data_IF_301249657091
#
_entry.id   IF_301249657091
#
_cell.length_a   1.000
_cell.length_b   1.000
_cell.length_c   1.000
_cell.angle_alpha   90.00
_cell.angle_beta   90.00
_cell.angle_gamma   90.00
#
_symmetry.space_group_name_H-M   'P 1'
#
loop_
_entity.id
_entity.type
_entity.pdbx_description
1 polymer ?
#
# COMPACT_ATOMS: atom_id res chain seq x y z
N UNK A 1 -6.88 18.44 19.15
CA UNK A 1 -6.74 17.33 17.90
C UNK A 1 -5.36 17.06 17.77
N UNK A 2 -4.48 16.49 17.65
CA UNK A 2 -3.16 16.73 17.43
C UNK A 2 -2.72 16.16 16.32
N UNK A 3 -2.20 16.87 15.27
CA UNK A 3 -2.11 16.64 14.03
C UNK A 3 -0.35 17.23 14.05
N UNK A 4 0.08 16.10 12.88
CA UNK A 4 1.46 16.07 12.86
C UNK A 4 1.59 15.83 11.58
N UNK A 5 2.96 17.27 11.21
CA UNK A 5 3.36 16.58 9.32
C UNK A 5 4.88 16.63 8.82
N UNK A 6 5.31 16.21 8.65
CA UNK A 6 6.72 16.39 8.57
C UNK A 6 6.54 16.17 6.96
N UNK A 7 7.77 17.11 6.55
CA UNK A 7 8.27 17.42 5.62
C UNK A 7 10.04 16.93 5.22
N UNK A 8 9.78 16.67 3.98
CA UNK A 8 11.47 16.05 3.50
C UNK A 8 11.61 16.27 2.09
N UNK A 9 12.82 17.16 1.94
CA UNK A 9 13.03 17.28 -0.18
C UNK A 9 14.37 16.40 -0.27
N UNK A 10 15.32 16.55 0.16
CA UNK A 10 16.05 15.64 -0.47
C UNK A 10 17.14 15.39 0.61
N UNK A 11 17.21 13.71 0.94
CA UNK A 11 17.92 13.10 1.89
C UNK A 11 18.18 12.03 1.46
N UNK A 12 19.58 11.31 2.00
CA UNK A 12 19.77 9.34 1.46
C UNK A 12 18.82 8.86 2.19
N UNK A 13 18.66 9.05 3.81
CA UNK A 13 17.83 7.99 4.46
C UNK A 13 17.01 8.99 5.61
N UNK A 14 15.72 8.83 5.55
CA UNK A 14 14.55 9.27 6.59
C UNK A 14 13.87 8.11 6.65
N UNK A 15 13.63 8.59 8.83
CA UNK A 15 12.94 7.66 9.37
C UNK A 15 11.79 8.31 10.53
N UNK A 16 10.84 8.16 10.28
CA UNK A 16 9.58 8.78 11.19
C UNK A 16 9.18 7.55 11.85
N UNK A 17 8.42 7.77 13.26
CA UNK A 17 8.22 7.32 14.03
C UNK A 17 7.05 8.06 14.81
N UNK A 18 5.60 7.24 14.96
CA UNK A 18 4.49 7.92 15.36
C UNK A 18 3.51 7.09 16.02
N UNK A 19 3.53 7.68 17.42
CA UNK A 19 3.19 6.49 18.24
C UNK A 19 1.27 6.84 18.37
N UNK A 20 0.58 7.81 18.61
CA UNK A 20 -0.29 8.34 19.00
C UNK A 20 -1.22 9.94 18.74
N UNK A 21 -1.43 9.51 17.52
CA UNK A 21 -2.00 10.81 16.54
C UNK A 21 -3.57 10.68 16.57
N UNK A 22 -4.13 11.88 15.88
CA UNK A 22 -5.38 11.65 15.39
C UNK A 22 -5.59 11.86 13.70
N UNK A 23 -4.16 12.76 13.55
CA UNK A 23 -4.09 12.58 12.06
C UNK A 23 -3.07 12.93 11.79
N UNK A 24 -1.33 11.83 10.71
CA UNK A 24 -0.27 12.26 10.47
C UNK A 24 -0.42 12.68 8.50
N UNK A 25 0.48 13.60 8.35
CA UNK A 25 0.40 13.88 7.04
C UNK A 25 1.99 14.11 6.70
N UNK A 26 2.74 13.11 5.90
CA UNK A 26 4.03 12.69 5.35
C UNK A 26 4.45 13.50 4.25
N UNK A 27 5.30 14.33 3.50
CA UNK A 27 5.39 14.76 2.04
C UNK A 27 7.12 14.82 2.44
N UNK A 28 7.25 13.55 1.01
CA UNK A 28 8.78 13.27 0.63
C UNK A 28 8.79 13.13 -0.48
N UNK A 29 9.78 14.44 -1.04
CA UNK A 29 9.83 14.85 -2.26
C UNK A 29 11.22 13.87 -3.08
N UNK A 30 12.22 13.92 -2.49
CA UNK A 30 12.98 12.95 -2.99
C UNK A 30 14.52 12.41 -1.65
N UNK A 31 14.38 11.14 -2.02
CA UNK A 31 14.87 10.35 -0.73
C UNK A 31 15.27 8.78 -1.51
N UNK A 32 16.40 8.51 -1.01
CA UNK A 32 17.00 7.04 -1.30
C UNK A 32 16.12 5.91 -0.59
N UNK A 33 16.19 6.23 0.72
CA UNK A 33 15.37 5.60 1.42
C UNK A 33 14.05 5.70 2.70
N UNK A 34 13.11 5.13 2.52
CA UNK A 34 11.99 5.94 3.43
C UNK A 34 11.77 5.52 4.54
N UNK A 35 11.66 4.99 5.76
CA UNK A 35 11.25 3.86 6.43
C UNK A 35 10.28 4.75 7.60
N UNK A 36 8.96 4.09 7.75
CA UNK A 36 7.94 4.85 8.57
C UNK A 36 7.37 3.63 9.01
N UNK A 37 6.81 4.30 10.41
CA UNK A 37 7.09 3.26 11.91
C UNK A 37 5.30 3.90 12.23
N UNK A 38 4.19 3.14 12.70
CA UNK A 38 2.98 3.87 12.88
C UNK A 38 1.90 3.15 13.64
N UNK A 39 2.26 3.46 14.51
CA UNK A 39 1.43 2.66 15.98
C UNK A 39 -0.20 2.90 15.62
N UNK A 40 -1.00 3.63 16.18
CA UNK A 40 -2.06 4.01 16.15
C UNK A 40 -2.54 5.50 15.89
N UNK A 41 -3.35 5.29 14.91
CA UNK A 41 -3.53 7.07 14.26
C UNK A 41 -4.93 6.48 13.43
N UNK A 42 -5.46 7.52 13.88
CA UNK A 42 -7.32 7.89 12.74
C UNK A 42 -7.16 7.71 11.20
N UNK A 43 -5.97 8.86 11.05
CA UNK A 43 -5.89 8.83 9.82
C UNK A 43 -4.36 9.02 9.21
N UNK A 44 -3.65 8.52 8.40
CA UNK A 44 -2.21 8.72 7.79
C UNK A 44 -2.18 9.18 6.17
N UNK A 45 -1.76 10.04 6.11
CA UNK A 45 -2.14 10.42 4.67
C UNK A 45 -0.29 9.95 4.18
N UNK A 46 0.13 10.01 3.39
CA UNK A 46 1.62 9.87 2.67
C UNK A 46 1.74 10.48 1.45
N UNK A 47 2.05 11.01 1.07
CA UNK A 47 2.74 11.69 -0.49
C UNK A 47 4.59 11.29 -0.37
N UNK A 48 4.61 11.20 -1.13
CA UNK A 48 5.64 11.13 -2.50
C UNK A 48 5.75 11.45 -3.92
N UNK A 49 7.12 12.15 -4.15
CA UNK A 49 7.66 12.54 -5.58
C UNK A 49 8.59 11.01 -6.12
N UNK A 50 9.81 10.71 -5.29
CA UNK A 50 10.43 10.17 -5.96
C UNK A 50 11.23 9.44 -4.90
N UNK A 51 10.92 8.11 -4.18
CA UNK A 51 11.85 7.33 -3.86
C UNK A 51 12.21 6.11 -4.29
N UNK A 52 13.50 5.62 -3.81
CA UNK A 52 14.17 4.03 -4.71
C UNK A 52 13.51 3.18 -3.69
N UNK A 53 13.56 3.65 -2.00
CA UNK A 53 12.68 2.48 -1.59
C UNK A 53 12.15 3.29 -0.67
N UNK A 54 10.48 2.49 -0.26
CA UNK A 54 9.62 3.15 0.58
C UNK A 54 9.44 1.71 1.70
N UNK A 55 9.76 1.99 3.46
CA UNK A 55 9.42 0.56 4.25
C UNK A 55 8.06 1.65 4.98
N UNK A 56 7.11 0.96 5.21
CA UNK A 56 5.63 1.19 5.80
C UNK A 56 5.26 0.28 6.68
N UNK A 57 5.20 0.45 7.93
CA UNK A 57 5.21 -0.47 9.18
C UNK A 57 3.91 0.10 9.82
N UNK A 58 3.02 -0.46 9.62
CA UNK A 58 1.48 0.02 10.79
C UNK A 58 1.23 -0.88 11.65
N UNK A 59 0.09 -1.04 13.12
CA UNK A 59 -0.11 -2.04 13.77
C UNK A 59 -1.01 -1.41 13.57
N UNK A 60 -2.08 -0.21 14.06
CA UNK A 60 -3.67 0.11 13.46
C UNK A 60 -4.07 1.55 13.23
N UNK A 61 -4.25 1.53 11.97
CA UNK A 61 -5.05 2.81 11.40
C UNK A 61 -6.67 2.58 10.64
N UNK A 62 -7.47 3.75 11.19
CA UNK A 62 -8.76 3.73 10.35
C UNK A 62 -8.56 3.71 8.98
N UNK A 63 -7.92 5.05 8.70
CA UNK A 63 -7.71 5.59 7.08
C UNK A 63 -6.33 5.64 6.84
N UNK A 64 -5.84 4.85 5.85
CA UNK A 64 -4.07 5.09 5.41
C UNK A 64 -4.57 5.82 3.73
N UNK A 65 -4.24 6.72 3.33
CA UNK A 65 -4.31 7.16 2.15
C UNK A 65 -2.67 7.62 1.54
N UNK A 66 -2.34 6.75 0.50
CA UNK A 66 -1.15 6.98 -0.27
C UNK A 66 -1.05 7.23 -1.96
N UNK A 67 0.06 8.27 -1.61
CA UNK A 67 -0.06 8.85 -3.15
C UNK A 67 1.38 8.79 -2.96
N UNK A 68 1.89 8.34 -4.72
CA UNK A 68 3.06 8.28 -4.90
C UNK A 68 2.80 8.78 -6.67
N UNK A 69 3.75 9.39 -7.14
CA UNK A 69 4.49 9.47 -8.75
C UNK A 69 5.75 8.14 -9.17
N UNK A 70 6.74 8.17 -8.48
CA UNK A 70 7.52 7.21 -8.76
C UNK A 70 8.08 6.66 -7.52
N UNK A 71 7.93 5.25 -7.56
CA UNK A 71 9.03 4.41 -6.55
C UNK A 71 9.77 3.38 -7.58
N UNK A 72 11.37 2.80 -7.44
CA UNK A 72 11.61 1.38 -7.21
C UNK A 72 11.23 0.62 -6.63
N UNK A 73 11.36 0.86 -4.92
CA UNK A 73 10.40 -0.54 -4.35
C UNK A 73 9.57 0.40 -3.16
N UNK A 74 8.52 -0.61 -3.22
CA UNK A 74 7.29 -0.53 -2.29
C UNK A 74 7.45 -1.43 -1.00
N UNK A 75 7.71 -1.21 -0.04
CA UNK A 75 7.38 -2.20 1.01
C UNK A 75 5.97 -2.08 2.29
N UNK A 76 5.19 -2.51 2.05
CA UNK A 76 3.99 -2.07 3.32
C UNK A 76 3.70 -3.46 4.30
N UNK A 77 3.76 -3.22 5.00
CA UNK A 77 3.36 -4.32 6.20
C UNK A 77 2.48 -3.81 7.57
N UNK A 78 1.31 -4.35 7.11
CA UNK A 78 0.21 -3.71 8.19
C UNK A 78 -0.60 -4.88 8.90
N UNK A 79 -0.61 -4.70 10.38
CA UNK A 79 -1.84 -5.74 11.13
C UNK A 79 -3.24 -5.64 10.93
N UNK A 80 -3.95 -4.40 10.89
CA UNK A 80 -5.22 -3.74 11.09
C UNK A 80 -5.18 -2.63 10.36
N UNK A 81 -5.86 -2.34 9.11
CA UNK A 81 -6.70 -1.01 8.63
C UNK A 81 -8.43 -1.31 8.47
N UNK A 82 -8.92 -0.11 8.30
CA UNK A 82 -10.30 0.01 8.16
C UNK A 82 -10.50 0.21 6.76
N UNK A 83 -9.68 0.88 6.19
CA UNK A 83 -9.64 1.78 4.74
C UNK A 83 -8.37 1.82 4.34
N UNK A 84 -7.72 1.12 3.11
CA UNK A 84 -6.02 1.66 2.59
C UNK A 84 -6.55 1.90 1.32
N UNK A 85 -6.10 3.36 0.72
CA UNK A 85 -6.45 3.72 -0.96
C UNK A 85 -4.78 4.02 -0.74
N UNK A 86 -4.76 3.54 -2.42
CA UNK A 86 -3.00 3.64 -3.24
C UNK A 86 -3.55 3.96 -4.37
N UNK A 87 -2.68 5.35 -4.45
CA UNK A 87 -2.50 5.89 -5.65
C UNK A 87 -1.10 5.47 -6.21
N UNK A 88 -0.94 5.11 -7.60
CA UNK A 88 0.09 5.19 -7.95
C UNK A 88 0.30 5.32 -9.37
N UNK A 89 1.56 6.21 -10.04
CA UNK A 89 1.62 6.23 -11.40
C UNK A 89 2.57 5.41 -11.75
N UNK A 90 3.27 5.07 -11.35
CA UNK A 90 4.98 3.99 -11.47
C UNK A 90 5.47 3.75 -10.35
N UNK A 91 5.75 2.02 -10.15
CA UNK A 91 6.74 1.97 -9.73
C UNK A 91 7.37 0.19 -10.10
N UNK A 92 8.53 0.07 -9.89
CA UNK A 92 8.98 -1.37 -10.27
C UNK A 92 8.46 -2.21 -9.76
N UNK A 93 8.51 -2.82 -8.02
CA UNK A 93 8.86 -3.30 -7.31
C UNK A 93 7.55 -3.20 -5.75
N UNK A 94 6.19 -3.72 -5.61
CA UNK A 94 5.82 -3.99 -4.87
C UNK A 94 5.55 -5.00 -4.39
N UNK A 95 5.68 -4.90 -2.47
CA UNK A 95 5.22 -6.19 -1.89
C UNK A 95 4.28 -5.84 -0.54
N UNK A 96 3.42 -5.96 -0.71
CA UNK A 96 3.02 -5.91 0.63
C UNK A 96 1.62 -7.11 1.29
N UNK A 97 2.11 -7.08 2.71
CA UNK A 97 1.71 -8.44 3.28
C UNK A 97 0.63 -7.66 4.74
N UNK A 98 -0.69 -7.75 4.69
CA UNK A 98 -1.61 -7.89 6.05
C UNK A 98 -2.41 -8.61 6.27
N UNK A 99 -2.96 -8.67 7.48
CA UNK A 99 -3.48 -9.43 7.85
C UNK A 99 -4.74 -9.11 8.29
N UNK A 100 -5.71 -8.08 8.44
CA UNK A 100 -6.92 -7.69 8.67
C UNK A 100 -6.92 -6.40 7.56
N UNK A 101 -7.70 -6.14 6.65
CA UNK A 101 -8.43 -5.20 5.98
C UNK A 101 -10.08 -4.86 5.74
N UNK A 102 -10.89 -4.04 6.24
CA UNK A 102 -12.10 -4.04 5.74
C UNK A 102 -12.14 -3.38 4.14
N UNK A 103 -11.97 -2.35 3.63
CA UNK A 103 -12.07 -2.19 2.31
C UNK A 103 -10.52 -1.63 1.73
N UNK A 104 -10.32 -2.07 0.71
CA UNK A 104 -8.65 -1.78 -0.08
C UNK A 104 -8.95 -0.92 -1.45
N UNK A 105 -8.59 0.18 -1.60
CA UNK A 105 -8.66 0.50 -2.94
C UNK A 105 -7.55 0.80 -3.86
N UNK A 106 -6.55 0.69 -4.61
CA UNK A 106 -5.87 0.27 -5.73
C UNK A 106 -5.82 1.04 -7.00
N UNK A 107 -5.43 2.19 -7.46
CA UNK A 107 -5.52 2.29 -8.61
C UNK A 107 -3.85 2.40 -9.02
N UNK A 108 -3.84 2.40 -10.15
CA UNK A 108 -2.41 2.01 -10.69
C UNK A 108 -1.90 2.35 -11.90
N UNK A 109 -1.46 3.23 -12.89
CA UNK A 109 -1.09 3.39 -13.94
C UNK A 109 0.02 2.25 -14.56
N UNK A 110 1.39 2.29 -13.47
CA UNK A 110 2.23 1.39 -14.32
C UNK A 110 3.08 0.45 -13.46
N UNK A 111 3.10 -0.63 -13.38
CA UNK A 111 3.63 -1.48 -12.20
C UNK A 111 4.73 -2.62 -12.92
N UNK A 112 6.09 -2.95 -12.79
CA UNK A 112 6.31 -4.37 -13.33
C UNK A 112 6.36 -5.72 -12.54
N UNK A 113 6.19 -5.60 -10.77
CA UNK A 113 6.02 -6.35 -10.47
C UNK A 113 5.19 -6.43 -8.48
N UNK A 114 4.48 -7.24 -8.75
CA UNK A 114 3.60 -6.84 -7.74
C UNK A 114 3.24 -7.84 -6.80
N UNK A 115 3.79 -8.20 -5.55
CA UNK A 115 3.74 -8.97 -4.52
C UNK A 115 2.23 -9.11 -3.29
N UNK A 116 1.74 -9.89 -3.24
CA UNK A 116 0.54 -9.41 -2.07
C UNK A 116 0.04 -10.79 -1.76
N UNK A 117 -0.04 -10.64 -0.28
CA UNK A 117 -0.08 -11.62 0.64
C UNK A 117 -1.44 -11.07 1.90
N UNK A 118 -2.22 -11.81 1.90
CA UNK A 118 -3.59 -11.25 2.42
C UNK A 118 -4.08 -12.53 3.45
N UNK A 119 -4.39 -12.09 4.87
CA UNK A 119 -4.72 -13.19 5.28
C UNK A 119 -6.75 -13.08 5.29
N UNK A 120 -7.46 -11.95 5.69
CA UNK A 120 -8.74 -11.11 5.61
C UNK A 120 -9.02 -10.05 5.11
N UNK A 121 -9.91 -9.48 3.98
CA UNK A 121 -10.35 -8.75 3.81
C UNK A 121 -12.15 -8.63 3.98
N UNK A 122 -12.87 -7.60 3.24
CA UNK A 122 -13.99 -7.86 3.10
C UNK A 122 -14.45 -7.05 1.49
N UNK A 123 -13.78 -5.96 1.38
CA UNK A 123 -13.98 -5.63 -0.33
C UNK A 123 -12.44 -4.96 -0.89
N UNK A 124 -11.93 -5.27 -2.10
CA UNK A 124 -10.90 -5.05 -2.67
C UNK A 124 -11.49 -4.75 -4.01
N UNK A 125 -10.73 -3.70 -4.30
CA UNK A 125 -11.03 -2.74 -5.82
C UNK A 125 -9.71 -2.66 -6.36
N UNK A 126 -9.67 -3.51 -7.71
CA UNK A 126 -8.05 -2.92 -8.22
C UNK A 126 -8.68 -2.19 -9.35
N UNK A 127 -7.76 -1.27 -9.87
CA UNK A 127 -7.92 -0.66 -10.75
C UNK A 127 -6.49 -0.57 -12.27
N UNK A 128 -6.15 -0.89 -12.63
CA UNK A 128 -4.41 -0.98 -13.11
C UNK A 128 -4.68 -0.60 -14.76
N UNK A 129 -3.58 -0.22 -15.36
CA UNK A 129 -3.53 0.22 -16.83
C UNK A 129 -2.63 -1.01 -17.35
N UNK A 130 -1.23 -0.94 -16.98
CA UNK A 130 -0.33 -1.54 -17.47
C UNK A 130 0.18 -2.63 -15.85
N UNK A 131 0.34 -4.04 -16.17
CA UNK A 131 1.11 -4.99 -15.57
C UNK A 131 2.47 -5.59 -15.77
N UNK A 132 3.48 -6.22 -15.50
CA UNK A 132 4.37 -7.51 -16.34
C UNK A 132 3.91 -8.99 -15.31
N UNK A 133 3.82 -8.63 -14.03
CA UNK A 133 4.11 -9.83 -13.11
C UNK A 133 3.26 -9.74 -12.14
N UNK A 134 1.78 -10.36 -11.75
CA UNK A 134 1.42 -9.98 -10.52
C UNK A 134 1.19 -11.44 -9.55
N UNK A 135 1.64 -11.68 -8.52
CA UNK A 135 1.39 -12.76 -7.72
C UNK A 135 0.46 -12.60 -6.48
N UNK A 136 -0.45 -13.09 -6.61
CA UNK A 136 -1.94 -13.33 -5.30
C UNK A 136 -1.50 -14.53 -4.33
N UNK A 137 -1.50 -13.92 -3.04
CA UNK A 137 -2.33 -15.47 -2.03
C UNK A 137 -2.62 -14.57 -1.24
N UNK A 138 -3.99 -15.53 -0.58
CA UNK A 138 -4.90 -14.87 0.35
C UNK A 138 -5.64 -16.28 1.14
N UNK A 139 -6.05 -15.95 2.11
CA UNK A 139 -6.60 -17.36 3.12
C UNK A 139 -7.89 -17.06 3.05
N UNK A 140 -8.56 -15.86 2.89
CA UNK A 140 -10.37 -16.09 3.12
C UNK A 140 -10.72 -14.79 2.99
N UNK A 141 -12.75 -15.23 2.46
CA UNK A 141 -13.61 -13.89 2.15
C UNK A 141 -13.30 -12.58 1.49
N UNK A 142 -13.35 -12.39 0.46
CA UNK A 142 -13.30 -11.12 -0.41
C UNK A 142 -13.96 -10.93 -1.53
N UNK A 143 -15.16 -9.86 -1.11
CA UNK A 143 -15.69 -9.51 -2.32
C UNK A 143 -14.44 -8.38 -3.59
N UNK A 144 -13.95 -8.93 -4.40
CA UNK A 144 -12.76 -8.71 -5.28
C UNK A 144 -13.35 -7.83 -6.43
N UNK A 145 -13.06 -7.21 -7.05
CA UNK A 145 -13.07 -5.73 -8.82
C UNK A 145 -12.19 -5.90 -8.47
N UNK A 146 -11.70 -6.07 -9.99
CA UNK A 146 -10.60 -5.79 -10.60
C UNK A 146 -10.80 -5.19 -12.84
N UNK A 147 -10.21 -4.11 -12.78
CA UNK A 147 -10.39 -4.12 -14.25
C UNK A 147 -8.68 -3.83 -14.82
N UNK A 148 -8.15 -4.54 -15.66
CA UNK A 148 -6.99 -4.46 -15.86
C UNK A 148 -7.01 -3.94 -18.09
N UNK A 149 -6.15 -3.51 -18.39
CA UNK A 149 -6.29 -2.72 -19.46
C UNK A 149 -5.33 -3.36 -20.53
N UNK A 150 -4.31 -3.89 -20.05
CA UNK A 150 -3.29 -4.34 -20.75
C UNK A 150 -2.52 -5.12 -20.13
N UNK A 151 -1.94 -6.76 -20.51
CA UNK A 151 -0.90 -7.43 -20.52
C UNK A 151 -0.56 -7.82 -18.78
N UNK A 152 -0.33 -9.27 -18.62
CA UNK A 152 -0.10 -9.25 -17.26
C UNK A 152 0.32 -11.22 -17.23
N UNK A 153 1.58 -11.65 -16.70
CA UNK A 153 1.69 -12.90 -16.30
C UNK A 153 1.05 -12.75 -14.67
N UNK A 154 -0.37 -13.47 -14.56
CA UNK A 154 -1.26 -13.44 -13.09
C UNK A 154 -1.27 -14.76 -12.56
N UNK A 155 -0.32 -14.86 -11.03
CA UNK A 155 -0.47 -16.48 -10.45
C UNK A 155 -1.08 -15.46 -9.43
N UNK A 156 -2.49 -16.90 -9.08
CA UNK A 156 -3.18 -16.77 -7.77
C UNK A 156 -2.89 -17.99 -7.28
N UNK A 157 -2.88 -18.63 -5.94
CA UNK A 157 -3.27 -19.43 -5.10
C UNK A 157 -4.00 -19.19 -3.82
N UNK A 158 -5.51 -19.53 -3.82
CA UNK A 158 -6.09 -19.52 -2.67
C UNK A 158 -5.74 -20.96 -1.69
N UNK A 159 -5.62 -20.43 -0.48
CA UNK A 159 -5.53 -21.76 0.35
C UNK A 159 -6.96 -22.15 1.20
N UNK A 160 -7.81 -22.25 0.50
CA UNK A 160 -9.17 -22.92 0.35
C UNK A 160 -10.47 -22.49 -0.15
N UNK A 161 -11.11 -23.25 -0.72
CA UNK A 161 -12.34 -23.34 -1.50
C UNK A 161 -12.65 -22.47 -2.31
N UNK A 162 -13.43 -22.63 -3.81
CA UNK A 162 -13.85 -21.55 -4.92
C UNK A 162 -14.70 -20.61 -4.25
N UNK A 163 -15.10 -19.59 -4.59
CA UNK A 163 -16.09 -19.00 -4.64
C UNK A 163 -17.04 -18.80 -5.84
N UNK A 164 -18.47 -19.47 -5.43
CA UNK A 164 -19.64 -19.18 -7.16
C UNK A 164 -19.77 -17.81 -7.76
N UNK A 165 -20.00 -17.96 -8.65
CA UNK A 165 -19.97 -16.89 -10.14
C UNK A 165 -21.05 -15.63 -9.11
#
# INVERSE_FOLDING_TARGET
NRTVTWLCQQNRTVTWLCQQNRTVTWLCQQNRTVTWLCQQNRTVTWLCQQNRTVTWLCQQNRTVTWLCQQNRTVTWLCQQNRTVTWLCQQNRTMAWLCQQNRTVAWLCQQNRTVTWLWQQNRTVTWLWQQNCTVTWLWQQNCTVTWLCQQNSTINTNSWHSAPTF
#
